data_IF_481322659279
#
_entry.id   IF_481322659279
#
_cell.length_a   1.000
_cell.length_b   1.000
_cell.length_c   1.000
_cell.angle_alpha   90.00
_cell.angle_beta   90.00
_cell.angle_gamma   90.00
#
_symmetry.space_group_name_H-M   'P 1'
#
loop_
_entity.id
_entity.type
_entity.pdbx_description
1 polymer ?
#
# COMPACT_ATOMS: atom_id res chain seq x y z
N UNK A 1 17.20 -9.87 -0.51
CA UNK A 1 15.63 -9.14 -0.27
C UNK A 1 14.85 -9.26 -1.59
N UNK A 2 14.03 -10.07 -1.50
CA UNK A 2 12.69 -10.52 -2.81
C UNK A 2 11.53 -10.23 -1.77
N UNK A 3 10.47 -10.18 -2.42
CA UNK A 3 9.29 -10.23 -2.07
C UNK A 3 8.37 -11.68 -2.20
N UNK A 4 8.94 -12.40 -3.19
CA UNK A 4 9.55 -14.11 -3.22
C UNK A 4 9.90 -15.01 -2.09
N UNK A 5 11.23 -13.75 -1.39
CA UNK A 5 10.99 -14.59 -0.51
C UNK A 5 10.44 -15.30 0.75
N UNK A 6 8.90 -14.75 0.78
CA UNK A 6 7.81 -14.21 1.70
C UNK A 6 6.91 -15.24 1.25
N UNK A 7 7.14 -16.86 0.03
CA UNK A 7 5.75 -16.88 -0.47
C UNK A 7 5.41 -18.16 0.51
N UNK A 8 6.40 -18.76 2.04
CA UNK A 8 6.23 -18.96 2.91
C UNK A 8 4.71 -18.56 3.80
N UNK A 9 4.37 -17.73 3.63
CA UNK A 9 3.25 -16.93 4.24
C UNK A 9 2.46 -16.42 3.89
N UNK A 10 3.13 -15.91 2.57
CA UNK A 10 2.04 -15.43 1.41
C UNK A 10 1.91 -15.83 0.25
N UNK A 11 0.62 -15.78 -0.45
CA UNK A 11 0.82 -15.67 -1.96
C UNK A 11 0.83 -14.56 -3.15
N UNK A 12 2.33 -14.89 -3.64
CA UNK A 12 2.29 -13.60 -4.34
C UNK A 12 1.94 -13.51 -5.93
N UNK A 13 1.47 -12.94 -6.50
CA UNK A 13 1.16 -12.66 -7.89
C UNK A 13 1.97 -11.78 -8.24
N UNK A 14 2.41 -11.43 -9.63
CA UNK A 14 3.15 -10.52 -9.96
C UNK A 14 2.50 -10.22 -11.77
N UNK A 15 2.26 -9.03 -12.13
CA UNK A 15 2.13 -8.54 -13.16
C UNK A 15 3.31 -7.90 -13.87
N UNK A 16 2.93 -7.86 -15.10
CA UNK A 16 4.32 -6.54 -15.75
C UNK A 16 5.56 -6.46 -15.01
N UNK A 17 5.94 -7.00 -14.58
CA UNK A 17 7.22 -7.43 -13.99
C UNK A 17 6.99 -5.94 -12.33
N UNK A 18 6.29 -5.85 -12.52
CA UNK A 18 5.66 -4.63 -10.82
C UNK A 18 6.82 -4.91 -9.66
N UNK A 19 6.91 -6.31 -9.58
CA UNK A 19 7.97 -6.44 -8.30
C UNK A 19 9.63 -5.75 -9.06
N UNK A 20 9.93 -6.14 -10.14
CA UNK A 20 11.29 -5.69 -10.54
C UNK A 20 11.33 -4.11 -11.21
N UNK A 21 9.96 -3.36 -11.22
CA UNK A 21 10.11 -2.15 -11.53
C UNK A 21 10.28 -1.55 -9.59
N UNK A 22 9.25 -1.81 -8.83
CA UNK A 22 8.94 -0.83 -7.78
C UNK A 22 10.58 -1.28 -6.92
N UNK A 23 11.08 -2.75 -6.58
CA UNK A 23 12.45 -2.98 -6.04
C UNK A 23 13.67 -2.09 -6.54
N UNK A 24 13.54 -1.44 -7.94
CA UNK A 24 14.56 -0.64 -8.67
C UNK A 24 14.36 0.72 -8.17
N UNK A 25 13.37 1.35 -8.87
CA UNK A 25 13.12 2.61 -8.57
C UNK A 25 12.58 2.83 -7.03
N UNK A 26 12.01 2.04 -6.65
CA UNK A 26 11.90 2.27 -5.20
C UNK A 26 12.47 2.02 -3.86
N UNK A 27 13.66 1.78 -3.63
CA UNK A 27 14.55 0.32 -2.75
C UNK A 27 14.00 0.72 -1.55
N UNK A 28 13.99 2.01 -1.16
CA UNK A 28 13.27 2.08 0.73
C UNK A 28 12.02 1.73 0.75
N UNK A 29 10.93 2.30 0.15
CA UNK A 29 9.44 2.10 -0.02
C UNK A 29 9.26 0.38 -0.23
N UNK A 30 10.04 -0.34 -1.12
CA UNK A 30 10.37 -1.99 -1.56
C UNK A 30 10.44 -2.60 0.01
N UNK A 31 11.48 -1.44 0.33
CA UNK A 31 12.38 -2.15 1.64
C UNK A 31 11.15 -2.34 3.10
N UNK A 32 10.89 -1.00 3.35
CA UNK A 32 9.77 -0.88 4.08
C UNK A 32 8.42 -1.73 4.17
N UNK A 33 8.60 -2.27 3.05
CA UNK A 33 6.95 -2.80 2.60
C UNK A 33 7.29 -4.47 2.90
N UNK A 34 8.69 -5.32 2.12
CA UNK A 34 9.42 -5.91 2.80
C UNK A 34 9.07 -6.70 4.16
N UNK A 35 10.03 -5.49 4.66
CA UNK A 35 9.68 -5.72 6.62
C UNK A 35 9.22 -5.67 7.25
N UNK A 36 7.87 -4.86 6.76
CA UNK A 36 6.40 -5.19 7.29
C UNK A 36 5.64 -6.30 6.93
N UNK A 37 5.80 -7.00 5.53
CA UNK A 37 5.17 -8.29 5.66
C UNK A 37 5.80 -9.20 6.32
N UNK A 38 7.31 -9.33 5.95
CA UNK A 38 7.85 -10.07 6.54
C UNK A 38 7.67 -10.08 8.27
N UNK A 39 6.96 -9.11 8.62
CA UNK A 39 7.36 -9.10 10.33
C UNK A 39 5.66 -9.10 10.91
N UNK A 40 4.67 -9.62 9.86
CA UNK A 40 2.90 -9.51 10.09
C UNK A 40 2.88 -10.87 10.07
N UNK A 41 2.19 -11.10 11.42
CA UNK A 41 1.66 -12.54 11.50
C UNK A 41 0.26 -12.57 11.83
N UNK A 42 -0.49 -12.77 10.96
CA UNK A 42 -1.61 -13.37 11.60
C UNK A 42 -2.27 -14.20 12.61
N UNK A 43 -2.38 -14.00 14.05
CA UNK A 43 -2.78 -14.33 15.28
C UNK A 43 -4.08 -14.98 14.64
N UNK A 44 -4.40 -16.36 15.82
CA UNK A 44 -5.25 -16.48 15.47
C UNK A 44 -6.33 -15.85 16.95
N UNK A 45 -5.34 -14.91 17.66
CA UNK A 45 -6.45 -14.16 18.38
C UNK A 45 -7.07 -12.74 17.94
N UNK A 46 -6.47 -12.35 16.73
CA UNK A 46 -6.35 -11.28 16.15
C UNK A 46 -7.84 -11.72 15.28
N UNK A 47 -8.10 -12.52 14.55
CA UNK A 47 -9.25 -13.45 14.19
C UNK A 47 -10.65 -13.98 15.26
N UNK A 48 -10.42 -14.07 15.70
CA UNK A 48 -11.46 -14.38 17.24
C UNK A 48 -11.94 -13.33 17.67
N UNK A 49 -10.73 -11.85 18.03
CA UNK A 49 -11.73 -10.75 18.31
C UNK A 49 -12.89 -10.18 17.61
N UNK A 50 -13.92 -9.90 18.32
CA UNK A 50 -15.00 -8.84 17.64
C UNK A 50 -13.98 -7.92 16.71
N UNK A 51 -14.81 -7.84 15.60
CA UNK A 51 -14.49 -6.65 14.84
C UNK A 51 -15.12 -5.29 15.09
N UNK A 52 -15.04 -3.95 14.77
CA UNK A 52 -16.00 -2.88 15.45
C UNK A 52 -15.82 -2.18 13.84
N UNK A 53 -15.37 -0.90 13.69
CA UNK A 53 -15.20 -0.09 12.84
C UNK A 53 -13.77 -0.39 11.91
N UNK A 54 -13.39 -0.88 12.59
CA UNK A 54 -11.85 -1.59 11.54
C UNK A 54 -11.54 -2.92 12.55
N UNK A 55 -10.88 -4.10 11.49
CA UNK A 55 -10.03 -5.00 12.49
C UNK A 55 -9.03 -4.67 13.25
N UNK A 56 -8.72 -5.50 14.04
CA UNK A 56 -7.74 -5.65 14.46
C UNK A 56 -6.09 -5.95 13.50
N UNK A 57 -6.67 -6.61 12.64
CA UNK A 57 -5.90 -7.33 11.80
C UNK A 57 -5.35 -6.52 10.99
N UNK A 58 -6.43 -5.34 10.31
CA UNK A 58 -5.92 -4.09 9.51
C UNK A 58 -5.56 -3.20 10.35
N UNK A 59 -5.91 -2.85 11.30
CA UNK A 59 -5.24 -1.90 12.30
C UNK A 59 -3.72 -2.21 12.17
N UNK A 60 -3.51 -3.45 12.28
CA UNK A 60 -1.96 -3.54 12.87
C UNK A 60 -0.77 -3.36 11.62
N UNK A 61 -1.75 -3.82 10.12
CA UNK A 61 -1.06 -3.43 9.03
C UNK A 61 -0.89 -2.03 8.70
N UNK A 62 -2.36 -1.15 8.70
CA UNK A 62 -1.79 0.49 8.69
C UNK A 62 -1.02 1.03 9.46
N UNK A 63 -0.98 0.63 10.78
CA UNK A 63 -0.37 1.85 11.90
C UNK A 63 1.35 1.49 11.54
N UNK A 64 1.78 0.10 11.01
CA UNK A 64 3.28 0.21 10.86
C UNK A 64 3.45 1.28 9.02
N UNK A 65 2.57 1.09 8.19
CA UNK A 65 2.79 2.06 7.34
C UNK A 65 2.89 3.24 7.69
N UNK A 66 1.57 3.47 7.86
CA UNK A 66 1.77 5.19 8.54
C UNK A 66 2.53 5.76 9.25
N UNK A 67 3.01 4.80 10.07
CA UNK A 67 4.49 5.02 10.72
C UNK A 67 5.71 5.43 9.89
N UNK A 68 5.74 4.87 9.13
CA UNK A 68 6.92 4.97 7.83
C UNK A 68 6.45 5.94 7.06
N UNK A 69 5.28 6.67 7.14
CA UNK A 69 5.12 7.73 6.37
C UNK A 69 4.09 7.33 5.15
N UNK A 70 3.83 6.39 5.02
CA UNK A 70 2.71 6.22 3.72
C UNK A 70 1.24 6.90 4.54
N UNK A 71 0.28 7.41 3.42
CA UNK A 71 -0.57 8.37 3.56
C UNK A 71 -1.91 8.00 2.70
N UNK A 72 -2.89 8.05 3.71
CA UNK A 72 -4.36 7.94 2.59
C UNK A 72 -4.34 8.95 1.81
N UNK A 73 -4.39 9.26 0.52
CA UNK A 73 -4.62 10.04 -0.57
C UNK A 73 -6.20 9.77 -1.61
N UNK A 74 -6.62 10.82 -1.35
CA UNK A 74 -7.78 10.89 -2.41
C UNK A 74 -7.52 11.96 -3.91
N UNK A 75 -7.60 11.16 -4.95
CA UNK A 75 -7.37 12.17 -6.05
C UNK A 75 -8.96 12.34 -6.68
N UNK A 76 -8.51 13.79 -7.57
CA UNK A 76 -9.59 14.44 -8.06
C UNK A 76 -9.04 14.61 -9.54
N UNK A 77 -10.12 14.16 -10.32
CA UNK A 77 -9.56 14.11 -12.23
C UNK A 77 -10.55 14.64 -11.96
N UNK A 78 -10.01 15.89 -13.44
CA UNK A 78 -10.82 16.69 -14.09
C UNK A 78 -10.36 16.30 -15.08
N UNK A 79 -11.27 16.33 -16.42
CA UNK A 79 -11.16 16.45 -17.89
C UNK A 79 -10.97 17.40 -18.31
N UNK A 80 -10.79 18.62 -18.96
CA UNK A 80 -11.61 19.46 -19.53
C UNK A 80 -11.35 19.34 -21.74
N UNK A 81 -12.46 19.28 -21.72
CA UNK A 81 -12.70 19.40 -23.10
C UNK A 81 -13.40 20.84 -23.79
N UNK A 82 -12.84 21.15 -24.94
CA UNK A 82 -13.60 22.78 -25.18
C UNK A 82 -13.99 23.48 -24.22
N UNK A 83 -13.66 23.60 -23.39
CA UNK A 83 -13.32 25.05 -22.06
C UNK A 83 -14.48 24.47 -20.92
N UNK A 84 -15.16 22.97 -21.12
CA UNK A 84 -15.86 22.58 -20.17
C UNK A 84 -15.28 21.30 -19.22
N UNK A 85 -15.74 21.47 -18.08
CA UNK A 85 -14.97 20.61 -17.03
C UNK A 85 -15.90 19.29 -16.75
N UNK A 86 -15.35 18.06 -17.38
CA UNK A 86 -15.89 16.99 -16.74
C UNK A 86 -15.44 16.08 -15.30
N UNK A 87 -15.44 16.23 -14.57
CA UNK A 87 -16.32 15.29 -13.45
C UNK A 87 -15.42 13.86 -13.47
N UNK A 88 -14.66 13.20 -13.18
CA UNK A 88 -14.84 11.56 -13.47
C UNK A 88 -14.99 11.34 -11.89
N UNK A 89 -15.02 10.10 -11.55
CA UNK A 89 -15.79 9.62 -10.43
C UNK A 89 -13.74 9.09 -9.55
N UNK A 90 -13.80 10.00 -8.51
CA UNK A 90 -12.39 9.83 -7.46
C UNK A 90 -12.66 8.75 -7.04
N UNK A 91 -11.12 8.37 -7.22
CA UNK A 91 -10.82 6.71 -6.46
C UNK A 91 -9.79 7.14 -5.04
N UNK A 92 -10.01 6.34 -4.22
CA UNK A 92 -9.10 6.95 -2.96
C UNK A 92 -8.16 5.87 -3.03
N UNK A 93 -6.85 5.84 -2.60
CA UNK A 93 -5.69 5.27 -2.62
C UNK A 93 -5.01 5.09 -1.28
N UNK A 94 -5.20 4.01 -0.65
CA UNK A 94 -5.33 3.57 1.24
C UNK A 94 -3.69 4.18 2.08
N UNK A 95 -2.79 4.11 0.67
CA UNK A 95 -1.35 3.36 1.32
C UNK A 95 -0.73 4.66 -0.03
N UNK A 96 -0.35 5.87 0.25
CA UNK A 96 0.75 6.71 -0.75
C UNK A 96 1.80 6.77 -0.51
N UNK A 97 2.83 6.59 -0.67
CA UNK A 97 4.21 7.82 -0.38
C UNK A 97 4.66 8.01 -1.32
N UNK A 98 5.02 9.61 -2.10
CA UNK A 98 5.74 9.85 -2.71
C UNK A 98 7.01 10.56 -1.93
N UNK A 99 8.14 10.27 -3.22
CA UNK A 99 9.41 10.67 -2.80
C UNK A 99 8.96 12.19 -3.39
N UNK A 100 8.73 13.63 -1.84
CA UNK A 100 9.15 14.90 -3.10
C UNK A 100 10.54 15.24 -3.52
N UNK A 101 10.42 14.83 -4.81
CA UNK A 101 11.12 15.79 -5.61
C UNK A 101 11.49 17.17 -5.29
N UNK A 102 11.66 17.34 -4.22
CA UNK A 102 12.38 19.14 -3.64
C UNK A 102 13.65 18.84 -3.55
N UNK A 103 14.47 19.28 -4.46
CA UNK A 103 15.61 19.53 -5.02
C UNK A 103 15.20 20.85 -6.15
#
# INVERSE_FOLDING_TARGET
>A
MDLLDLENNFFIHEEFHGNCIFKNEFPKEYKELYDHLKSFNLLKSDILKPGGRKSPIAKKFDDALYATGWEEKKFNIEIKIDNENIETPTHQIDYLKIESELN
#
